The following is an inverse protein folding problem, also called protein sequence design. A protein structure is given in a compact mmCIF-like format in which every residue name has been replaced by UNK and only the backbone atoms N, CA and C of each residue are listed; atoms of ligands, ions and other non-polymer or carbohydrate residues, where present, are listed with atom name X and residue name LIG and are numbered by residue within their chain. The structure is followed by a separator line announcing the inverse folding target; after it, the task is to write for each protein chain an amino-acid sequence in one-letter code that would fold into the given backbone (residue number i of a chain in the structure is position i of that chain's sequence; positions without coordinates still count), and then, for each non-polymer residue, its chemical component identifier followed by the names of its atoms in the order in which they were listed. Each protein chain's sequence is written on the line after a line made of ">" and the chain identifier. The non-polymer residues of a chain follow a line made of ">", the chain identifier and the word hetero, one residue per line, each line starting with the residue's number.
data_IF_702105523311
#
_entry.id   IF_702105523311
#
_cell.length_a   1.000
_cell.length_b   1.000
_cell.length_c   1.000
_cell.angle_alpha   90.00
_cell.angle_beta   90.00
_cell.angle_gamma   90.00
#
_symmetry.space_group_name_H-M   'P 1'
#
loop_
_entity.id
_entity.type
_entity.pdbx_description
1 polymer ?
#
# COMPACT_ATOMS: atom_id res chain seq x y z
N UNK A 1 -8.69 10.91 15.08
CA UNK A 1 -8.87 11.73 13.72
C UNK A 1 -7.52 11.25 12.71
N UNK A 2 -8.17 10.81 11.68
CA UNK A 2 -7.35 10.46 10.34
C UNK A 2 -6.52 11.72 9.81
N UNK A 3 -5.04 11.28 9.77
CA UNK A 3 -3.88 12.27 9.32
C UNK A 3 -3.78 12.60 7.82
N UNK A 4 -3.61 11.47 7.96
CA UNK A 4 -3.40 10.94 6.22
C UNK A 4 -4.64 9.54 5.46
N UNK A 5 -4.77 10.09 4.48
CA UNK A 5 -5.14 9.09 3.51
C UNK A 5 -4.53 8.64 2.58
N UNK A 6 -4.50 7.27 2.12
CA UNK A 6 -4.01 6.85 1.48
C UNK A 6 -4.23 8.03 0.20
N UNK A 7 -2.81 7.91 -0.36
CA UNK A 7 -2.84 8.12 -2.00
C UNK A 7 -2.90 7.75 -3.04
N UNK A 8 -2.68 8.08 -4.30
CA UNK A 8 -2.54 7.39 -5.10
C UNK A 8 -1.27 6.62 -5.74
N UNK A 9 -1.66 4.94 -6.25
CA UNK A 9 -0.57 4.22 -5.49
C UNK A 9 0.27 4.38 -7.13
N UNK A 10 0.89 5.27 -7.81
CA UNK A 10 2.17 5.99 -9.01
C UNK A 10 3.07 4.68 -9.59
N UNK A 11 2.51 3.56 -8.88
CA UNK A 11 3.49 2.55 -9.24
C UNK A 11 2.39 1.68 -9.92
N UNK A 12 1.33 1.51 -9.59
CA UNK A 12 0.35 0.71 -9.78
C UNK A 12 -0.11 1.08 -11.08
N UNK A 13 -0.31 2.75 -11.13
CA UNK A 13 -0.45 3.59 -12.26
C UNK A 13 0.31 3.35 -13.19
N UNK A 14 1.63 3.42 -13.05
CA UNK A 14 2.43 3.28 -14.17
C UNK A 14 2.71 1.86 -14.91
N UNK A 15 2.65 0.32 -13.81
CA UNK A 15 2.46 -0.64 -14.39
C UNK A 15 0.87 -0.78 -15.41
N UNK A 16 0.20 0.19 -15.05
CA UNK A 16 -1.37 -0.13 -15.73
C UNK A 16 -0.97 0.02 -17.15
N UNK A 17 -0.42 1.61 -16.88
CA UNK A 17 -0.25 2.55 -18.59
C UNK A 17 1.11 1.17 -19.46
N UNK A 18 1.80 0.95 -18.71
CA UNK A 18 2.83 -0.01 -19.03
C UNK A 18 2.25 -1.57 -20.03
N UNK A 19 1.27 -1.65 -18.98
CA UNK A 19 1.00 -2.75 -19.59
C UNK A 19 -0.14 -2.61 -20.98
N UNK A 20 -1.02 -1.87 -20.54
CA UNK A 20 -1.86 -1.52 -21.84
C UNK A 20 -1.06 -1.06 -23.43
N UNK A 21 0.28 -0.49 -23.14
CA UNK A 21 1.17 -0.40 -24.27
C UNK A 21 1.91 -0.86 -24.41
N UNK A 22 2.37 -2.22 -23.78
CA UNK A 22 3.38 -3.67 -24.07
C UNK A 22 2.33 -3.90 -25.32
N UNK A 23 2.95 -4.95 -26.44
CA UNK A 23 2.51 -5.88 -27.21
C UNK A 23 2.06 -7.42 -26.36
N UNK A 24 1.50 -8.04 -26.81
CA UNK A 24 0.82 -9.28 -26.29
C UNK A 24 1.69 -9.69 -26.10
N UNK A 25 2.56 -10.27 -27.14
CA UNK A 25 3.53 -11.08 -27.26
C UNK A 25 4.95 -10.61 -26.61
N UNK A 26 4.94 -9.48 -25.35
CA UNK A 26 6.00 -9.31 -24.93
C UNK A 26 6.38 -10.16 -23.63
N UNK A 27 7.83 -10.62 -23.86
CA UNK A 27 7.92 -11.27 -22.78
C UNK A 27 7.54 -10.98 -21.11
N UNK A 28 7.15 -9.49 -21.09
CA UNK A 28 7.18 -9.09 -19.69
C UNK A 28 5.91 -8.97 -19.09
N UNK A 29 4.94 -9.03 -20.31
CA UNK A 29 3.42 -9.09 -19.70
C UNK A 29 2.81 -9.98 -19.11
N UNK A 30 3.12 -10.99 -19.21
CA UNK A 30 2.16 -11.60 -17.80
C UNK A 30 2.91 -11.78 -16.93
N UNK A 31 4.28 -11.03 -16.34
CA UNK A 31 4.89 -10.41 -15.31
C UNK A 31 4.26 -9.35 -14.55
N UNK A 32 4.25 -8.50 -15.67
CA UNK A 32 3.38 -7.04 -15.00
C UNK A 32 1.79 -7.20 -14.69
N UNK A 33 0.94 -8.00 -15.45
CA UNK A 33 0.17 -7.89 -15.74
C UNK A 33 -0.64 -9.03 -13.69
N UNK A 34 0.67 -9.64 -13.84
CA UNK A 34 0.62 -10.45 -12.39
C UNK A 34 0.80 -9.70 -11.21
N UNK A 35 1.78 -8.48 -11.32
CA UNK A 35 2.04 -7.36 -10.15
C UNK A 35 0.36 -6.37 -9.97
N UNK A 36 0.25 -6.08 -11.38
CA UNK A 36 -0.96 -5.43 -11.25
C UNK A 36 -2.04 -6.12 -10.55
N UNK A 37 -2.37 -7.29 -10.34
CA UNK A 37 -3.12 -8.06 -9.67
C UNK A 37 -2.77 -7.84 -8.11
N UNK A 38 -1.74 -8.27 -8.06
CA UNK A 38 -1.16 -8.30 -6.27
C UNK A 38 -1.02 -7.34 -6.03
N UNK A 39 -0.31 -6.05 -6.55
CA UNK A 39 -0.84 -4.56 -6.36
C UNK A 39 -2.06 -4.19 -5.85
N UNK A 40 -3.19 -4.75 -6.52
CA UNK A 40 -4.44 -4.28 -6.29
C UNK A 40 -5.01 -5.14 -5.44
N UNK A 41 -4.35 -6.47 -5.26
CA UNK A 41 -5.04 -7.27 -4.14
C UNK A 41 -5.10 -6.52 -2.51
N UNK A 42 -3.13 -5.74 -2.39
CA UNK A 42 -2.77 -5.26 -1.55
C UNK A 42 -3.77 -4.02 -0.72
N UNK A 43 -4.04 -3.11 -2.05
CA UNK A 43 -4.69 -2.00 -2.05
C UNK A 43 -6.20 -2.22 -1.63
N UNK A 44 -6.71 -3.29 -2.10
CA UNK A 44 -8.28 -3.73 -1.60
C UNK A 44 -8.21 -4.01 0.17
N UNK A 45 -6.68 -4.79 0.52
CA UNK A 45 -6.66 -5.35 2.15
C UNK A 45 -6.83 -4.06 2.56
N UNK A 46 -5.95 -2.59 2.40
CA UNK A 46 -5.45 -1.81 3.18
C UNK A 46 -7.07 -0.41 2.89
N UNK A 47 -7.39 -0.81 2.03
CA UNK A 47 -9.05 -0.03 1.88
C UNK A 47 -10.14 -0.96 3.12
N UNK A 48 -9.86 -1.99 3.16
CA UNK A 48 -10.91 -2.42 4.63
C UNK A 48 -10.42 -2.00 5.45
N UNK A 49 -9.18 -1.84 6.01
CA UNK A 49 -8.77 -1.37 7.30
C UNK A 49 -8.99 0.28 7.17
N UNK A 50 -8.98 0.84 6.17
CA UNK A 50 -9.56 2.63 6.23
C UNK A 50 -11.18 2.19 6.64
N UNK A 51 -11.55 1.44 6.39
CA UNK A 51 -13.10 1.49 6.77
C UNK A 51 -13.74 1.27 7.90
N UNK A 52 -13.06 0.89 8.81
CA UNK A 52 -12.52 -0.12 9.96
C UNK A 52 -12.32 1.67 10.78
N UNK A 53 -11.43 2.12 10.31
CA UNK A 53 -11.25 3.27 11.24
C UNK A 53 -11.94 4.52 10.62
N UNK A 54 -12.97 4.61 9.55
CA UNK A 54 -13.93 5.38 9.34
C UNK A 54 -15.30 5.35 10.06
N UNK A 55 -15.36 4.33 10.26
CA UNK A 55 -16.61 3.42 11.00
C UNK A 55 -16.48 3.23 12.53
N UNK A 56 -15.51 3.56 13.12
CA UNK A 56 -15.27 3.51 14.79
C UNK A 56 -14.56 4.93 15.47
N UNK A 57 -15.63 5.54 16.15
CA UNK A 57 -14.92 6.35 16.74
C UNK A 57 -14.28 6.05 18.19
N UNK A 58 -12.87 6.69 18.40
CA UNK A 58 -12.92 6.56 19.79
C UNK A 58 -13.09 7.82 20.81
N UNK A 59 -12.52 7.66 22.01
CA UNK A 59 -12.28 8.52 22.56
C UNK A 59 -11.51 9.44 23.16
N UNK A 60 -10.08 8.27 22.88
CA UNK A 60 -9.30 8.64 23.12
C UNK A 60 -8.14 9.42 22.17
N UNK A 61 -7.31 10.19 22.02
CA UNK A 61 -6.63 10.97 21.24
C UNK A 61 -5.49 10.18 20.28
N UNK A 62 -6.72 9.76 19.10
CA UNK A 62 -5.78 8.65 18.21
C UNK A 62 -5.86 9.17 16.46
N UNK A 63 -4.09 9.05 16.24
CA UNK A 63 -3.76 10.04 14.80
C UNK A 63 -3.44 8.52 13.66
N UNK A 64 -3.90 8.76 13.11
CA UNK A 64 -4.09 7.31 12.05
C UNK A 64 -3.72 8.54 10.46
N UNK A 65 -2.46 7.47 10.26
CA UNK A 65 -2.22 7.69 8.64
C UNK A 65 -1.91 6.35 7.84
N UNK A 66 -2.76 6.86 6.78
CA UNK A 66 -2.39 5.63 5.99
C UNK A 66 -1.74 5.72 4.71
N UNK A 67 -0.49 4.49 4.64
CA UNK A 67 0.06 4.90 3.41
C UNK A 67 1.35 5.98 3.31
N UNK A 68 1.85 5.62 4.83
CA UNK A 68 2.76 6.85 5.26
C UNK A 68 4.66 5.99 5.14
N UNK A 69 5.39 7.05 3.85
CA UNK A 69 6.30 6.50 3.80
C UNK A 69 7.35 8.40 3.95
N UNK A 70 8.98 7.52 4.79
CA UNK A 70 9.58 8.84 4.70
C UNK A 70 10.81 8.21 4.71
N UNK A 71 12.00 8.97 4.89
CA UNK A 71 13.17 8.74 4.95
C UNK A 71 13.96 9.24 6.35
N UNK A 72 14.80 8.01 7.19
CA UNK A 72 15.12 7.92 8.09
C UNK A 72 16.94 7.77 8.06
N UNK A 73 17.33 6.33 8.55
CA UNK A 73 18.73 5.69 8.17
C UNK A 73 18.40 5.16 7.20
N UNK A 74 16.95 5.11 6.26
CA UNK A 74 16.75 4.14 5.29
C UNK A 74 15.10 4.97 4.89
N UNK A 75 14.74 4.14 4.02
CA UNK A 75 13.54 4.30 3.50
C UNK A 75 11.98 3.57 4.36
N UNK A 76 11.44 3.81 5.19
CA UNK A 76 10.29 3.33 5.57
C UNK A 76 9.01 3.43 4.66
N UNK A 77 7.81 2.64 4.67
CA UNK A 77 7.09 2.65 3.97
C UNK A 77 6.07 1.50 5.15
N UNK A 78 5.17 2.32 5.41
CA UNK A 78 4.32 1.57 6.38
C UNK A 78 2.60 1.86 6.27
N UNK A 79 1.74 0.88 6.05
CA UNK A 79 0.82 0.56 5.51
C UNK A 79 -0.31 1.72 6.42
N UNK A 80 0.06 1.76 7.59
CA UNK A 80 -0.75 2.37 8.57
C UNK A 80 -0.05 2.34 9.92
N UNK A 81 -0.18 3.52 10.33
CA UNK A 81 0.28 4.46 11.42
C UNK A 81 -0.31 4.99 12.27
N UNK A 82 -0.20 4.42 13.48
CA UNK A 82 -1.51 5.18 14.42
C UNK A 82 -0.21 5.50 15.27
N UNK A 83 -0.83 7.16 15.69
CA UNK A 83 0.08 7.43 17.22
C UNK A 83 -1.00 8.24 17.64
N UNK A 84 -0.16 7.82 19.37
CA UNK A 84 -1.27 8.21 20.47
C UNK A 84 -0.57 9.06 21.43
N UNK A 85 -0.88 9.49 22.43
CA UNK A 85 0.14 9.59 23.54
C UNK A 85 0.93 8.58 24.33
N UNK A 86 0.81 7.27 24.36
CA UNK A 86 1.29 6.16 24.74
C UNK A 86 1.93 5.66 24.18
N UNK A 87 1.94 5.44 22.75
CA UNK A 87 2.93 4.73 21.20
C UNK A 87 2.16 5.26 20.20
N UNK A 88 3.41 4.76 19.62
CA UNK A 88 3.18 4.66 18.16
C UNK A 88 2.78 3.04 17.58
N UNK A 89 2.07 2.41 16.89
CA UNK A 89 1.80 1.58 16.82
C UNK A 89 1.53 1.16 14.57
N UNK A 90 2.46 0.42 14.55
CA UNK A 90 2.68 -0.08 13.10
C UNK A 90 1.13 -1.45 12.69
N UNK A 91 0.80 -0.98 11.65
CA UNK A 91 -0.43 -2.38 11.40
C UNK A 91 0.25 -2.28 10.09
N UNK A 92 0.57 -3.75 9.63
CA UNK A 92 1.15 -4.44 8.71
C UNK A 92 0.07 -4.93 8.00
N UNK A 93 -0.51 -4.63 6.85
CA UNK A 93 -1.52 -5.18 5.87
C UNK A 93 -1.58 -6.08 5.09
N UNK A 94 -2.25 -7.65 5.64
CA UNK A 94 -1.89 -8.52 4.46
C UNK A 94 -3.02 -9.34 4.36
N UNK A 95 -3.63 -8.84 2.81
CA UNK A 95 -4.51 -9.71 1.99
C UNK A 95 -4.18 -10.41 1.11
N UNK A 96 -3.96 -11.67 1.75
CA UNK A 96 -3.14 -12.91 1.22
C UNK A 96 -4.61 -14.26 1.15
N UNK A 97 -4.88 -14.85 0.14
CA UNK A 97 -5.64 -16.15 0.08
C UNK A 97 -5.47 -17.30 0.05
N UNK A 98 -5.78 -18.23 1.05
CA UNK A 98 -5.38 -19.67 1.26
C UNK A 98 -5.40 -19.78 2.90
N UNK A 99 -4.26 -20.80 3.22
CA UNK A 99 -3.99 -21.27 4.41
C UNK A 99 -2.86 -20.76 4.86
N UNK A 100 -2.69 -19.40 5.48
CA UNK A 100 -1.16 -19.14 5.93
C UNK A 100 -0.74 -19.89 7.17
N UNK A 101 0.55 -20.24 7.40
CA UNK A 101 1.30 -20.85 7.91
C UNK A 101 3.04 -19.66 8.26
N UNK A 102 2.95 -19.27 9.39
CA UNK A 102 3.97 -18.35 10.18
C UNK A 102 5.21 -19.16 10.06
N UNK A 103 6.71 -19.26 9.52
CA UNK A 103 7.32 -20.18 9.86
C UNK A 103 8.65 -20.00 11.05
N UNK A 104 8.32 -20.71 12.07
CA UNK A 104 9.57 -20.01 13.21
C UNK A 104 10.63 -19.91 12.93
N UNK A 105 11.33 -18.92 13.09
CA UNK A 105 13.19 -18.67 12.94
C UNK A 105 13.43 -18.67 11.19
N UNK A 106 12.50 -18.53 10.24
CA UNK A 106 12.89 -18.49 9.16
C UNK A 106 12.86 -17.23 8.53
N UNK A 107 12.09 -16.03 8.90
CA UNK A 107 11.99 -14.74 8.57
C UNK A 107 10.70 -14.94 7.26
N UNK A 108 10.05 -15.94 7.45
CA UNK A 108 8.90 -16.17 6.12
C UNK A 108 7.71 -16.72 6.25
N UNK A 109 6.57 -16.73 5.66
CA UNK A 109 5.58 -17.36 5.88
C UNK A 109 5.04 -18.37 4.92
N UNK A 110 4.49 -19.26 5.32
CA UNK A 110 3.96 -19.81 3.67
C UNK A 110 2.43 -19.93 3.72
N UNK A 111 1.80 -20.32 2.41
CA UNK A 111 0.23 -20.19 1.57
C UNK A 111 0.12 -21.62 0.88
N UNK A 112 -0.63 -22.28 1.36
CA UNK A 112 -1.40 -23.25 0.82
C UNK A 112 -2.48 -22.78 -0.09
N UNK A 113 -2.40 -22.75 -0.88
CA UNK A 113 -4.04 -22.66 -1.95
C UNK A 113 -5.09 -23.66 -2.01
N UNK A 114 -6.31 -23.35 -2.47
CA UNK A 114 -7.23 -24.85 -2.36
C UNK A 114 -6.49 -25.33 -3.56
N UNK A 115 -6.13 -25.40 -4.62
CA UNK A 115 -5.10 -26.59 -5.46
C UNK A 115 -4.12 -26.66 -4.93
N UNK A 116 -3.93 -26.70 -4.21
CA UNK A 116 -3.10 -27.44 -2.92
C UNK A 116 -1.11 -26.82 -3.80
N UNK A 117 -1.31 -25.49 -4.26
CA UNK A 117 -0.28 -24.84 -4.44
C UNK A 117 0.22 -24.31 -3.33
N UNK A 118 1.58 -24.41 -2.65
CA UNK A 118 2.38 -23.69 -1.46
C UNK A 118 3.84 -22.61 -2.46
N UNK A 119 3.28 -21.61 -1.93
CA UNK A 119 4.05 -20.15 -1.88
C UNK A 119 4.38 -20.11 -0.63
N UNK A 120 5.86 -19.02 -0.77
CA UNK A 120 6.82 -18.51 0.23
C UNK A 120 6.97 -17.08 0.15
N UNK A 121 6.56 -16.79 1.00
CA UNK A 121 6.67 -14.92 1.16
C UNK A 121 7.73 -14.24 2.61
N UNK A 122 8.33 -13.09 2.07
CA UNK A 122 9.01 -12.51 3.89
C UNK A 122 7.83 -12.50 4.51
N UNK A 123 7.78 -13.05 5.40
CA UNK A 123 6.81 -12.51 6.92
C UNK A 123 6.27 -11.05 7.14
N UNK A 124 5.51 -10.90 7.47
CA UNK A 124 5.03 -9.44 8.02
C UNK A 124 5.82 -8.84 9.07
N UNK A 125 5.84 -9.63 9.91
CA UNK A 125 7.39 -9.33 11.08
C UNK A 125 8.38 -8.81 10.79
N UNK A 126 9.08 -9.74 9.37
CA UNK A 126 10.37 -8.65 9.11
C UNK A 126 9.95 -7.30 8.60
N UNK A 127 8.85 -7.10 7.65
CA UNK A 127 8.81 -5.78 7.33
C UNK A 127 8.27 -4.98 8.87
N UNK A 128 7.40 -5.31 10.11
CA UNK A 128 7.15 -4.42 11.09
C UNK A 128 8.29 -4.69 11.82
N UNK A 129 9.46 -5.32 11.76
CA UNK A 129 10.63 -4.79 12.63
C UNK A 129 11.39 -4.22 11.58
N UNK A 130 11.68 -3.63 10.76
CA UNK A 130 12.54 -3.14 9.61
C UNK A 130 12.07 -1.58 9.50
N UNK A 131 10.55 -1.39 9.79
CA UNK A 131 9.77 -0.07 9.66
C UNK A 131 9.83 0.16 10.84
N UNK A 132 9.78 -0.48 12.20
CA UNK A 132 9.97 -0.19 13.48
C UNK A 132 11.05 0.91 13.53
N UNK A 133 12.68 0.36 13.25
CA UNK A 133 14.08 0.57 13.38
C UNK A 133 14.10 1.76 12.70
N UNK A 134 13.68 1.78 11.66
CA UNK A 134 13.41 3.23 10.49
C UNK A 134 12.42 4.22 11.45
N UNK A 135 11.74 4.06 11.96
CA UNK A 135 10.63 4.89 12.71
C UNK A 135 10.90 5.17 13.84
N UNK A 136 12.19 4.44 14.63
CA UNK A 136 12.79 4.57 15.67
C UNK A 136 13.92 5.72 15.69
N UNK A 137 14.87 5.47 14.60
CA UNK A 137 15.78 6.13 14.27
C UNK A 137 15.04 7.80 13.80
N UNK A 138 14.11 7.62 13.37
CA UNK A 138 13.42 9.11 12.92
C UNK A 138 12.63 9.87 14.12
N UNK A 139 12.31 9.19 15.48
CA UNK A 139 11.94 9.55 16.31
C UNK A 139 13.42 10.33 17.45
N UNK A 140 14.85 9.56 17.13
CA UNK A 140 15.73 9.83 17.47
C UNK A 140 16.43 10.92 17.10
N UNK A 141 16.03 11.12 15.84
CA UNK A 141 16.37 12.13 15.15
C UNK A 141 15.82 13.89 15.28
N UNK A 142 14.51 13.60 15.85
CA UNK A 142 14.01 14.60 16.85
C UNK A 142 13.54 14.50 18.21
N UNK A 143 14.29 13.90 18.68
CA UNK A 143 14.35 13.78 19.97
C UNK A 143 12.86 13.29 20.28
N UNK A 144 12.52 12.78 19.66
CA UNK A 144 11.26 11.90 20.29
C UNK A 144 11.44 10.57 20.93
N UNK A 145 10.32 10.17 22.30
CA UNK A 145 10.53 9.40 23.26
C UNK A 145 9.60 8.50 23.11
N UNK A 146 8.97 7.50 22.12
CA UNK A 146 7.82 6.78 22.33
C UNK A 146 7.88 5.32 22.07
N UNK A 147 7.33 4.47 22.89
CA UNK A 147 7.05 3.26 22.46
C UNK A 147 6.65 3.02 20.90
N UNK A 148 7.11 1.83 20.34
CA UNK A 148 6.61 1.51 18.96
C UNK A 148 6.36 0.42 19.43
N UNK A 149 4.80 -0.34 18.43
CA UNK A 149 4.42 -1.21 18.84
C UNK A 149 4.12 -1.76 17.49
N UNK A 150 3.90 -3.38 16.97
CA UNK A 150 3.68 -3.62 15.89
C UNK A 150 2.70 -4.72 16.20
N UNK A 151 1.57 -4.75 14.96
CA UNK A 151 0.78 -5.81 14.23
C UNK A 151 0.37 -6.17 13.01
N UNK A 152 0.15 -7.36 12.82
CA UNK A 152 -0.29 -7.43 11.63
C UNK A 152 -1.47 -7.95 11.41
N UNK A 153 -2.00 -7.55 10.13
CA UNK A 153 -3.39 -7.22 10.16
C UNK A 153 -3.95 -8.33 9.09
N UNK A 154 -4.53 -8.99 9.06
CA UNK A 154 -5.75 -10.15 8.07
C UNK A 154 -6.73 -9.08 7.64
N UNK A 155 -6.43 -8.95 6.52
CA UNK A 155 -8.26 -8.55 5.83
C UNK A 155 -8.92 -9.13 5.06
N UNK A 156 -8.77 -10.59 5.42
CA UNK A 156 -9.83 -11.74 5.11
C UNK A 156 -10.33 -12.35 6.50
N UNK A 157 -11.26 -12.14 6.66
CA UNK A 157 -11.76 -12.46 8.35
C UNK A 157 -11.99 -14.67 8.26
N UNK A 158 -11.98 -14.97 6.69
CA UNK A 158 -12.37 -16.44 6.62
C UNK A 158 -11.36 -17.11 6.40
N UNK A 159 -9.56 -16.51 6.43
CA UNK A 159 -8.85 -17.14 6.53
C UNK A 159 -8.16 -17.85 7.37
N UNK A 160 -7.54 -18.90 6.98
CA UNK A 160 -7.17 -19.85 7.92
C UNK A 160 -5.84 -19.37 8.31
N UNK A 161 -5.50 -19.53 9.64
CA UNK A 161 -4.09 -19.26 10.43
C UNK A 161 -3.71 -19.44 10.96
N UNK A 162 -2.37 -20.32 10.11
CA UNK A 162 -1.74 -21.07 12.00
C UNK A 162 -0.69 -20.11 12.32
N UNK A 163 -0.53 -19.74 13.32
CA UNK A 163 -0.21 -18.83 14.10
C UNK A 163 0.70 -19.64 15.44
N UNK A 164 2.11 -19.76 15.81
CA UNK A 164 3.02 -20.17 17.07
C UNK A 164 3.46 -18.93 17.03
N UNK A 165 3.97 -19.28 18.47
CA UNK A 165 4.79 -18.17 18.97
C UNK A 165 5.55 -17.03 18.10
N UNK A 166 4.62 -15.82 18.02
CA UNK A 166 5.29 -15.13 17.30
C UNK A 166 5.55 -13.05 18.27
N UNK A 167 6.70 -13.22 17.65
CA UNK A 167 6.54 -11.64 18.09
C UNK A 167 5.89 -10.00 18.17
N UNK A 168 4.51 -10.47 17.32
CA UNK A 168 4.28 -9.05 17.49
C UNK A 168 2.51 -10.31 17.00
N UNK A 169 1.35 -9.53 17.49
CA UNK A 169 -0.06 -10.10 17.48
C UNK A 169 -0.06 -10.28 15.84
N UNK A 170 -0.88 -11.40 15.19
CA UNK A 170 -1.73 -11.48 14.29
C UNK A 170 -3.52 -11.44 14.71
N UNK A 171 -4.20 -10.01 13.51
CA UNK A 171 -5.08 -9.51 14.16
C UNK A 171 -6.44 -9.68 13.02
N UNK A 172 -7.38 -10.41 12.65
CA UNK A 172 -8.31 -9.88 12.00
C UNK A 172 -9.03 -8.19 12.13
N UNK A 173 -9.00 -7.84 11.17
CA UNK A 173 -10.20 -6.22 11.32
C UNK A 173 -10.67 -5.81 12.32
N UNK A 174 -11.90 -6.54 12.65
CA UNK A 174 -12.71 -6.23 13.91
C UNK A 174 -11.71 -5.94 15.15
N UNK A 175 -10.58 -6.62 15.20
CA UNK A 175 -10.21 -6.79 16.73
C UNK A 175 -9.18 -5.30 16.68
N UNK A 176 -8.98 -5.09 15.90
CA UNK A 176 -8.07 -3.77 16.10
C UNK A 176 -8.76 -2.29 16.65
N UNK A 177 -9.65 -2.25 16.85
CA UNK A 177 -10.68 -1.22 17.45
C UNK A 177 -10.05 -1.58 19.15
N UNK A 178 -10.79 -2.95 19.49
CA UNK A 178 -10.35 -3.22 20.52
C UNK A 178 -8.66 -3.58 21.07
N UNK A 179 -8.00 -4.27 20.11
CA UNK A 179 -6.57 -3.90 20.49
C UNK A 179 -5.83 -2.87 21.04
N UNK A 180 -6.05 -1.56 20.38
CA UNK A 180 -5.36 -0.10 20.48
C UNK A 180 -6.38 0.10 21.58
N UNK A 181 -7.16 -0.06 21.94
CA UNK A 181 -8.08 0.64 23.65
C UNK A 181 -6.92 -0.39 24.47
N UNK A 182 -6.80 -1.29 24.00
CA UNK A 182 -6.38 -1.99 25.12
C UNK A 182 -5.00 -1.91 25.91
N UNK A 183 -3.96 -1.27 24.45
CA UNK A 183 -2.43 -0.82 24.57
C UNK A 183 -2.56 0.91 25.31
N UNK A 184 -3.50 1.56 25.03
CA UNK A 184 -3.92 2.71 25.89
C UNK A 184 -3.86 1.99 27.48
N UNK A 185 -2.62 3.01 27.87
CA UNK A 185 -2.29 3.35 29.50
C UNK A 185 -3.49 4.77 30.19
N UNK A 186 -3.14 4.16 31.58
CA UNK A 186 -3.94 5.74 32.22
C UNK A 186 -2.64 6.67 31.81
N UNK A 187 -1.59 6.64 32.17
CA UNK A 187 -0.90 7.30 32.05
C UNK A 187 0.04 7.24 30.59
N UNK A 188 0.02 8.58 30.56
CA UNK A 188 0.74 8.95 28.74
C UNK A 188 2.05 9.20 28.81
N UNK A 189 2.61 8.77 27.80
CA UNK A 189 4.21 8.70 27.44
C UNK A 189 4.73 10.42 26.86
N UNK A 190 3.99 10.81 26.07
CA UNK A 190 4.15 12.31 26.04
C UNK A 190 2.66 12.93 26.02
N UNK A 191 3.09 14.54 26.33
CA UNK A 191 2.18 14.87 26.73
C UNK A 191 0.94 14.53 25.28
N UNK A 192 -0.20 15.34 25.11
CA UNK A 192 -1.55 14.56 24.30
C UNK A 192 -1.31 15.31 22.80
N UNK A 193 -1.06 16.59 23.13
CA UNK A 193 -0.51 18.00 21.90
C UNK A 193 0.74 17.58 21.18
N UNK A 194 1.67 16.99 21.92
CA UNK A 194 2.80 16.08 21.17
C UNK A 194 2.51 15.27 20.31
N UNK A 195 1.60 14.24 20.87
CA UNK A 195 0.74 13.26 19.53
C UNK A 195 0.66 13.84 18.54
N UNK A 196 -0.10 14.87 18.42
CA UNK A 196 -0.61 15.85 17.11
C UNK A 196 0.63 15.96 16.44
N UNK A 197 1.34 16.57 16.84
CA UNK A 197 2.34 17.52 16.29
C UNK A 197 3.52 16.50 15.94
N UNK A 198 3.50 15.22 16.25
CA UNK A 198 4.34 13.77 15.47
C UNK A 198 3.49 13.70 14.52
N UNK A 199 2.16 13.23 14.75
CA UNK A 199 1.71 12.80 13.44
C UNK A 199 1.55 13.57 12.21
N UNK A 200 1.31 15.34 12.45
CA UNK A 200 1.49 16.36 11.52
C UNK A 200 3.31 16.36 10.90
N UNK A 201 4.22 16.24 11.74
CA UNK A 201 5.14 16.50 11.56
C UNK A 201 5.58 14.32 9.95
N UNK A 202 5.24 13.91 10.44
CA UNK A 202 5.15 12.81 9.45
C UNK A 202 4.37 12.75 8.67
N UNK A 203 3.56 13.50 8.46
CA UNK A 203 2.19 13.51 7.29
C UNK A 203 3.46 14.79 6.29
N UNK A 204 4.21 15.65 6.56
CA UNK A 204 5.07 16.16 6.44
C UNK A 204 6.60 15.79 5.84
N UNK A 205 6.64 15.29 6.14
CA UNK A 205 7.91 14.06 5.92
C UNK A 205 7.69 12.82 5.09
N UNK A 206 6.19 12.58 4.21
CA UNK A 206 5.77 11.52 3.47
C UNK A 206 6.19 12.44 2.11
N UNK A 207 6.83 11.09 1.87
CA UNK A 207 7.65 11.36 0.76
C UNK A 207 7.21 9.83 -0.55
N UNK A 208 6.18 10.06 -1.21
CA UNK A 208 5.88 8.78 -1.97
C UNK A 208 6.58 7.87 -2.47
N UNK A 209 6.40 6.97 -3.30
CA UNK A 209 7.41 6.43 -3.89
C UNK A 209 7.21 6.95 -5.54
N UNK A 210 7.58 6.94 -5.91
CA UNK A 210 8.11 7.47 -7.36
C UNK A 210 8.61 6.25 -8.59
N UNK A 211 7.89 5.54 -9.26
CA UNK A 211 8.67 4.99 -10.10
C UNK A 211 8.75 5.04 -11.32
N UNK A 212 8.80 5.98 -11.91
CA UNK A 212 9.39 6.80 -13.36
C UNK A 212 10.83 7.13 -13.12
N UNK A 213 11.07 6.81 -14.13
CA UNK A 213 10.70 6.34 -15.51
C UNK A 213 10.25 4.75 -15.13
N UNK A 214 8.73 4.61 -15.64
CA UNK A 214 8.68 3.34 -15.50
C UNK A 214 9.17 2.12 -16.27
N UNK A 215 9.26 2.35 -17.09
CA UNK A 215 10.10 1.82 -18.61
C UNK A 215 11.85 0.85 -18.01
N UNK A 216 12.31 2.22 -17.95
CA UNK A 216 13.68 2.25 -17.54
C UNK A 216 13.75 1.36 -16.23
N UNK A 217 12.95 0.97 -14.87
CA UNK A 217 12.65 -0.11 -13.76
C UNK A 217 12.20 -1.31 -14.55
N UNK A 218 11.89 -1.40 -15.10
CA UNK A 218 11.34 -2.59 -15.91
C UNK A 218 12.04 -3.21 -17.12
N UNK A 219 13.41 -2.68 -17.49
CA UNK A 219 13.86 -2.67 -18.70
C UNK A 219 13.01 -3.15 -19.62
N UNK A 220 12.10 -2.04 -20.26
CA UNK A 220 11.56 -2.37 -21.38
C UNK A 220 11.49 -1.21 -22.21
N UNK A 221 12.55 -1.16 -23.45
CA UNK A 221 12.93 -0.47 -24.14
C UNK A 221 11.18 -0.05 -24.93
N UNK A 222 11.16 1.66 -24.43
CA UNK A 222 10.36 2.16 -25.20
C UNK A 222 9.56 2.48 -26.38
N UNK A 223 10.82 2.04 -27.41
CA UNK A 223 10.57 2.17 -28.59
C UNK A 223 9.29 0.92 -29.17
N UNK A 224 9.39 -0.52 -28.21
CA UNK A 224 8.68 -1.26 -28.81
C UNK A 224 7.22 -1.33 -28.06
N UNK A 225 6.95 0.37 -27.28
CA UNK A 225 5.51 0.23 -26.55
C UNK A 225 4.57 1.22 -28.02
N UNK A 226 3.33 0.40 -28.09
CA UNK A 226 2.19 0.76 -28.69
C UNK A 226 2.01 2.38 -28.57
N UNK A 227 2.10 3.12 -29.77
CA UNK A 227 2.23 4.86 -29.65
C UNK A 227 0.62 5.62 -29.73
N UNK A 228 0.23 6.17 -29.52
CA UNK A 228 -1.14 7.18 -29.54
C UNK A 228 -1.82 7.32 -28.54
N UNK A 229 -2.92 7.67 -29.24
CA UNK A 229 -4.05 7.78 -27.58
C UNK A 229 -5.22 6.91 -27.98
N UNK A 230 -5.32 5.95 -26.69
CA UNK A 230 -6.21 4.92 -26.61
C UNK A 230 -7.51 5.51 -26.07
N UNK A 231 -8.65 4.50 -26.95
CA UNK A 231 -10.04 5.37 -26.30
C UNK A 231 -10.19 5.28 -24.39
N UNK A 232 -10.42 5.96 -23.98
CA UNK A 232 -10.85 6.62 -22.54
C UNK A 232 -12.19 5.49 -22.41
N UNK A 233 -13.02 5.04 -22.72
CA UNK A 233 -14.15 4.46 -23.08
C UNK A 233 -14.21 2.91 -23.06
N UNK A 234 -13.64 2.15 -24.60
CA UNK A 234 -13.42 1.01 -24.75
C UNK A 234 -11.78 0.20 -24.09
N UNK A 235 -10.98 1.21 -24.07
CA UNK A 235 -9.38 1.41 -23.85
C UNK A 235 -8.93 -0.10 -24.76
N UNK A 236 -9.40 -0.32 -26.19
CA UNK A 236 -9.02 -1.44 -26.46
C UNK A 236 -8.62 -0.42 -28.14
N UNK A 237 -9.51 0.81 -28.80
CA UNK A 237 -9.19 1.50 -29.65
C UNK A 237 -8.56 2.54 -29.52
N UNK A 238 -7.86 2.52 -30.69
CA UNK A 238 -7.10 3.60 -30.94
C UNK A 238 -7.93 5.08 -31.10
N UNK A 239 -7.84 6.51 -31.40
CA UNK A 239 -8.45 7.39 -31.42
C UNK A 239 -8.02 7.90 -32.23
N UNK A 240 -8.16 8.75 -33.08
CA UNK A 240 -7.80 9.87 -34.46
C UNK A 240 -8.59 11.15 -33.84
N UNK A 241 -7.46 11.66 -34.18
CA UNK A 241 -7.82 13.31 -34.07
C UNK A 241 -8.39 13.86 -34.94
N UNK A 242 -9.48 14.40 -35.11
CA UNK A 242 -10.68 15.13 -35.89
C UNK A 242 -11.19 16.76 -34.87
N UNK A 243 -10.65 17.07 -35.95
CA UNK A 243 -10.81 18.65 -35.63
C UNK A 243 -10.40 19.02 -34.33
N UNK A 244 -11.46 19.22 -33.11
CA UNK A 244 -11.93 19.88 -31.84
C UNK A 244 -11.43 18.55 -31.06
N UNK A 245 -11.94 16.96 -31.30
CA UNK A 245 -11.94 16.09 -30.66
C UNK A 245 -11.23 14.85 -31.09
N UNK A 246 -10.87 13.84 -30.37
CA UNK A 246 -10.45 12.53 -30.69
C UNK A 246 -11.76 11.58 -30.62
N UNK A 247 -11.67 10.61 -31.97
CA UNK A 247 -12.70 9.56 -32.03
C UNK A 247 -12.18 8.04 -31.80
N UNK A 248 -12.72 7.49 -31.31
CA UNK A 248 -12.35 6.05 -31.03
C UNK A 248 -12.92 5.28 -32.47
N UNK A 249 -11.75 4.53 -33.37
CA UNK A 249 -12.09 3.55 -34.28
C UNK A 249 -12.88 2.82 -34.01
N UNK A 250 -12.78 2.24 -33.02
CA UNK A 250 -13.83 0.77 -32.57
C UNK A 250 -15.26 1.28 -31.93
N UNK A 251 -14.97 1.78 -31.13
CA UNK A 251 -16.59 2.32 -30.29
C UNK A 251 -17.38 3.56 -30.47
N UNK A 252 -16.11 4.45 -31.80
CA UNK A 252 -17.24 5.73 -32.07
C UNK A 252 -17.21 6.68 -30.59
N UNK A 253 -16.49 6.45 -29.87
CA UNK A 253 -16.95 7.55 -28.11
C UNK A 253 -15.91 8.81 -28.68
N UNK A 254 -16.51 9.63 -28.69
CA UNK A 254 -15.80 11.27 -28.66
C UNK A 254 -15.30 12.13 -27.36
N UNK A 255 -13.71 12.33 -27.36
CA UNK A 255 -13.40 12.68 -26.21
C UNK A 255 -12.40 13.99 -26.14
N UNK A 256 -12.68 14.82 -26.06
CA UNK A 256 -11.38 16.13 -26.86
C UNK A 256 -10.33 15.78 -25.61
N UNK A 257 -10.67 15.64 -24.64
CA UNK A 257 -9.24 15.96 -23.31
C UNK A 257 -8.54 14.47 -23.93
N UNK A 258 -8.91 13.21 -24.13
CA UNK A 258 -8.03 11.94 -24.66
C UNK A 258 -6.74 11.63 -24.52
N UNK A 259 -5.89 12.76 -25.17
CA UNK A 259 -4.73 12.81 -25.24
C UNK A 259 -4.38 13.54 -23.65
N UNK A 260 -4.88 14.25 -22.85
CA UNK A 260 -4.14 14.44 -22.00
C UNK A 260 -4.09 12.53 -20.68
N UNK A 261 -4.86 11.92 -20.66
CA UNK A 261 -4.57 10.49 -20.43
C UNK A 261 -2.99 9.94 -20.74
N UNK A 262 -3.34 9.67 -22.34
CA UNK A 262 -2.04 9.52 -23.06
C UNK A 262 -0.38 9.98 -22.48
N UNK A 263 -1.34 11.88 -22.78
CA UNK A 263 0.83 12.13 -22.13
C UNK A 263 0.80 11.72 -20.52
N UNK A 264 -0.15 11.50 -20.06
CA UNK A 264 0.14 11.14 -18.29
C UNK A 264 0.78 9.65 -17.99
N UNK A 265 0.50 8.65 -19.02
CA UNK A 265 0.99 7.65 -19.61
C UNK A 265 2.45 7.56 -19.54
N UNK A 266 2.65 8.97 -20.29
CA UNK A 266 4.34 8.50 -20.24
C UNK A 266 5.46 9.54 -19.66
N UNK A 267 4.55 9.94 -18.62
CA UNK A 267 5.46 10.72 -17.78
C UNK A 267 4.94 10.41 -16.17
#
# INVERSE_FOLDING_TARGET
>A
MIMKKRGIDLHLEGLQALSKRLPESHPLRDTIDKKIGMKNAGIRGESKLVKVFENYTFLDEIYILHDVSFYSTGRAQIDCLVITPNFALILEVKNIAGEMSFLVGTGQISRVLENGQIDHFESPMVQIDRNSDLLFDWFRLKDIHMPILGAVVLSNSTQKVNVQQNQYPVLFLGEIPSFIKRQIKNQNTIEPNQAKIIAEMLVEAHQPFNPFPICDRWHVDPACLKKGVFCTKCCEGMMKRSFRTWVCEVCFHRDSFAHIQAIKEWF
#
